data_IF_783144640545
#
_entry.id   IF_783144640545
#
_cell.length_a   1.000
_cell.length_b   1.000
_cell.length_c   1.000
_cell.angle_alpha   90.00
_cell.angle_beta   90.00
_cell.angle_gamma   90.00
#
_symmetry.space_group_name_H-M   'P 1'
#
loop_
_entity.id
_entity.type
_entity.pdbx_description
1 polymer ?
#
# COMPACT_ATOMS: atom_id res chain seq x y z
N UNK A 1 -43.23 -6.18 -15.82
CA UNK A 1 -41.59 -5.75 -15.03
C UNK A 1 -41.12 -4.02 -15.27
N UNK A 2 -40.75 -3.68 -14.61
CA UNK A 2 -40.22 -2.38 -14.85
C UNK A 2 -38.82 -2.25 -15.64
N UNK A 3 -38.40 -1.93 -17.02
CA UNK A 3 -36.96 -2.66 -17.07
C UNK A 3 -35.68 -2.32 -16.52
N UNK A 4 -35.91 -1.84 -15.26
CA UNK A 4 -35.05 -2.28 -14.33
C UNK A 4 -35.02 -3.83 -13.59
N UNK A 5 -35.78 -4.48 -13.52
CA UNK A 5 -36.10 -5.68 -13.65
C UNK A 5 -34.97 -6.55 -14.64
N UNK A 6 -35.55 -5.97 -15.72
CA UNK A 6 -35.31 -6.78 -16.82
C UNK A 6 -33.91 -6.73 -16.89
N UNK A 7 -32.95 -5.45 -16.71
CA UNK A 7 -31.73 -4.93 -16.73
C UNK A 7 -30.72 -5.88 -15.62
N UNK A 8 -31.55 -5.98 -14.54
CA UNK A 8 -31.07 -6.99 -13.20
C UNK A 8 -30.98 -8.29 -13.91
N UNK A 9 -31.86 -8.84 -14.33
CA UNK A 9 -32.05 -10.38 -15.09
C UNK A 9 -31.13 -10.29 -16.28
N UNK A 10 -31.09 -9.76 -16.80
CA UNK A 10 -29.72 -9.95 -17.98
C UNK A 10 -28.23 -9.32 -17.47
N UNK A 11 -27.96 -8.97 -15.96
CA UNK A 11 -27.17 -8.37 -15.65
C UNK A 11 -26.95 -9.81 -14.79
N UNK A 12 -27.25 -10.27 -13.95
CA UNK A 12 -27.27 -11.76 -13.20
C UNK A 12 -27.03 -13.00 -14.53
N UNK A 13 -27.82 -13.23 -15.18
CA UNK A 13 -27.04 -14.10 -16.21
C UNK A 13 -25.90 -13.73 -16.78
N UNK A 14 -25.99 -12.86 -17.08
CA UNK A 14 -24.55 -12.32 -17.80
C UNK A 14 -23.28 -13.03 -16.90
N UNK A 15 -23.13 -12.04 -15.97
CA UNK A 15 -22.35 -12.64 -14.49
C UNK A 15 -22.14 -14.04 -14.85
N UNK A 16 -23.61 -14.79 -14.35
CA UNK A 16 -23.59 -16.05 -14.33
C UNK A 16 -22.41 -17.15 -15.52
N UNK A 17 -22.73 -16.65 -16.69
CA UNK A 17 -21.84 -17.05 -17.81
C UNK A 17 -20.25 -16.64 -17.67
N UNK A 18 -20.54 -15.59 -17.35
CA UNK A 18 -18.44 -15.63 -17.23
C UNK A 18 -18.01 -16.28 -15.73
N UNK A 19 -19.05 -16.34 -15.34
CA UNK A 19 -18.35 -16.76 -13.72
C UNK A 19 -18.30 -18.80 -14.37
N UNK A 20 -19.27 -19.18 -15.03
CA UNK A 20 -19.25 -20.28 -15.95
C UNK A 20 -18.04 -20.83 -16.53
N UNK A 21 -17.71 -19.82 -17.60
CA UNK A 21 -16.58 -19.30 -18.61
C UNK A 21 -14.95 -19.44 -17.70
N UNK A 22 -15.47 -18.67 -15.97
CA UNK A 22 -13.97 -18.90 -15.39
C UNK A 22 -14.02 -20.09 -14.58
N UNK A 23 -14.98 -21.03 -14.48
CA UNK A 23 -14.50 -21.84 -13.79
C UNK A 23 -14.47 -23.15 -13.93
N UNK A 24 -13.99 -23.38 -15.15
CA UNK A 24 -12.71 -23.74 -15.57
C UNK A 24 -11.06 -24.42 -14.93
N UNK A 25 -11.51 -25.89 -14.40
CA UNK A 25 -10.06 -26.31 -13.73
C UNK A 25 -9.22 -26.50 -14.79
N UNK A 26 -8.36 -25.63 -14.91
CA UNK A 26 -6.28 -25.66 -15.07
C UNK A 26 -5.81 -26.37 -14.50
N UNK A 27 -5.14 -26.80 -14.54
CA UNK A 27 -3.53 -27.82 -14.00
C UNK A 27 -2.66 -26.55 -13.57
N UNK A 28 -2.68 -26.30 -12.07
CA UNK A 28 -1.62 -25.27 -11.83
C UNK A 28 -0.82 -26.07 -11.01
N UNK A 29 0.88 -26.12 -11.36
CA UNK A 29 1.42 -26.38 -11.09
C UNK A 29 2.29 -25.69 -9.45
N UNK A 30 1.72 -26.18 -8.69
CA UNK A 30 2.92 -25.15 -7.42
C UNK A 30 3.80 -25.74 -6.80
N UNK A 31 5.32 -25.33 -7.72
CA UNK A 31 6.62 -25.39 -6.80
C UNK A 31 6.97 -27.46 -7.44
N UNK A 32 6.28 -28.02 -6.46
CA UNK A 32 6.39 -29.57 -6.35
C UNK A 32 5.11 -30.34 -6.63
N UNK A 33 3.66 -29.22 -6.85
CA UNK A 33 2.18 -29.83 -6.47
C UNK A 33 0.98 -29.85 -7.50
N UNK A 34 0.98 -30.67 -8.25
CA UNK A 34 -0.22 -30.56 -8.98
C UNK A 34 -1.70 -30.32 -8.39
N UNK A 35 -1.83 -28.75 -8.49
CA UNK A 35 -3.85 -28.77 -8.19
C UNK A 35 -4.39 -28.74 -9.03
N UNK A 36 -5.82 -28.38 -9.38
CA UNK A 36 -6.68 -28.53 -9.97
C UNK A 36 -8.04 -27.64 -9.44
N UNK A 37 -7.39 -26.32 -10.08
CA UNK A 37 -8.22 -25.23 -9.62
C UNK A 37 -9.04 -24.46 -10.67
N UNK A 38 -9.92 -23.85 -10.28
CA UNK A 38 -10.51 -22.76 -11.31
C UNK A 38 -9.92 -21.68 -11.58
N UNK A 39 -10.21 -21.65 -12.43
CA UNK A 39 -9.30 -19.91 -12.93
C UNK A 39 -9.59 -18.90 -11.84
N UNK A 40 -10.52 -18.75 -11.49
CA UNK A 40 -11.03 -17.51 -10.65
C UNK A 40 -10.63 -17.88 -9.35
N UNK A 41 -10.44 -19.04 -8.58
CA UNK A 41 -9.85 -19.31 -7.24
C UNK A 41 -8.81 -18.89 -6.97
N UNK A 42 -7.18 -19.19 -7.96
CA UNK A 42 -6.55 -18.61 -8.37
C UNK A 42 -6.04 -17.09 -8.40
N UNK A 43 -6.65 -16.35 -9.29
CA UNK A 43 -6.95 -14.80 -9.18
C UNK A 43 -7.51 -14.27 -8.50
N UNK A 44 -8.23 -15.13 -7.49
CA UNK A 44 -9.09 -14.34 -6.16
C UNK A 44 -8.30 -14.52 -5.26
N UNK A 45 -7.43 -15.86 -4.85
CA UNK A 45 -6.58 -16.13 -4.11
C UNK A 45 -5.58 -15.74 -4.28
N UNK A 46 -4.62 -15.11 -5.00
CA UNK A 46 -3.52 -14.48 -5.57
C UNK A 46 -3.15 -13.06 -5.49
N UNK A 47 -5.09 -12.64 -5.40
CA UNK A 47 -5.41 -10.68 -5.04
C UNK A 47 -5.25 -10.74 -4.13
N UNK A 48 -6.16 -11.65 -2.96
CA UNK A 48 -6.14 -11.57 -1.59
C UNK A 48 -4.80 -11.90 -0.82
N UNK A 49 -3.88 -12.57 -1.03
CA UNK A 49 -2.63 -13.17 -0.66
C UNK A 49 -1.88 -11.74 -1.02
N UNK A 50 -1.79 -11.16 -1.89
CA UNK A 50 -0.91 -9.92 -2.22
C UNK A 50 -1.45 -8.72 -1.48
N UNK A 51 -2.93 -8.76 -0.96
CA UNK A 51 -3.23 -7.89 -0.14
C UNK A 51 -2.58 -7.63 1.34
N UNK A 52 -2.75 -9.12 1.62
CA UNK A 52 -2.54 -9.14 3.13
C UNK A 52 -1.17 -8.99 3.20
N UNK A 53 -0.15 -9.47 2.57
CA UNK A 53 0.99 -9.19 2.64
C UNK A 53 1.54 -7.66 2.24
N UNK A 54 1.07 -7.03 1.43
CA UNK A 54 1.04 -5.63 1.20
C UNK A 54 0.88 -4.75 2.48
N UNK A 55 -0.34 -4.88 3.10
CA UNK A 55 -1.13 -5.03 4.69
C UNK A 55 0.13 -5.11 5.67
N UNK A 56 0.53 -6.44 5.49
CA UNK A 56 1.99 -6.97 6.70
C UNK A 56 3.10 -5.61 6.25
N UNK A 57 3.29 -5.44 5.24
CA UNK A 57 4.54 -4.70 5.08
C UNK A 57 4.42 -3.20 5.15
N UNK A 58 2.95 -2.46 4.52
CA UNK A 58 2.62 -1.16 4.78
C UNK A 58 2.57 -0.72 6.70
N UNK A 59 2.58 -1.82 7.19
CA UNK A 59 2.35 -1.66 8.78
C UNK A 59 3.84 -1.35 9.21
N UNK A 60 4.82 -1.55 8.41
CA UNK A 60 5.83 -1.46 8.99
C UNK A 60 5.86 0.25 9.74
N UNK A 61 6.30 1.03 10.33
CA UNK A 61 6.60 2.28 11.13
C UNK A 61 7.58 2.31 9.94
N UNK A 62 6.69 3.15 9.11
CA UNK A 62 8.43 3.95 8.06
C UNK A 62 8.72 5.08 9.36
N UNK A 63 10.50 4.83 9.82
CA UNK A 63 10.80 5.67 10.92
C UNK A 63 10.74 7.29 9.64
N UNK A 64 9.80 7.75 10.92
CA UNK A 64 9.78 9.27 10.56
C UNK A 64 11.14 9.33 10.41
N UNK A 65 11.98 9.77 9.54
CA UNK A 65 13.24 10.29 10.18
C UNK A 65 12.31 11.87 10.20
N UNK A 66 12.21 12.15 11.65
CA UNK A 66 12.05 13.45 12.71
C UNK A 66 13.13 14.15 12.08
N UNK A 67 12.93 14.87 10.93
CA UNK A 67 14.02 16.04 10.58
C UNK A 67 13.14 16.78 11.59
N UNK A 68 13.83 17.30 12.97
CA UNK A 68 13.39 17.84 13.66
C UNK A 68 14.87 18.95 13.08
N UNK A 69 14.79 20.10 12.07
CA UNK A 69 14.97 21.35 11.68
C UNK A 69 14.53 21.27 13.72
N UNK A 70 16.34 21.55 14.27
CA UNK A 70 16.27 22.11 14.98
C UNK A 70 16.82 23.63 14.78
N UNK A 71 15.32 24.62 14.75
CA UNK A 71 15.31 26.18 14.88
C UNK A 71 16.83 26.38 15.88
N UNK A 72 17.94 26.41 15.36
CA UNK A 72 19.07 26.87 15.78
C UNK A 72 18.54 28.46 15.24
N UNK A 73 17.96 28.22 17.09
CA UNK A 73 18.00 29.85 18.37
C UNK A 73 19.66 30.12 17.87
N UNK A 74 20.34 30.44 16.62
CA UNK A 74 21.85 31.22 17.21
C UNK A 74 21.65 32.23 17.60
N UNK A 75 21.39 32.57 19.24
CA UNK A 75 21.84 33.29 19.66
C UNK A 75 23.31 33.64 19.29
N UNK A 76 23.76 34.86 18.55
CA UNK A 76 25.39 34.68 18.40
C UNK A 76 26.07 34.74 19.30
N UNK A 77 26.85 33.65 19.37
CA UNK A 77 27.77 32.96 19.81
C UNK A 77 28.51 34.06 19.98
N UNK A 78 28.77 34.70 21.24
CA UNK A 78 29.71 36.01 21.95
C UNK A 78 31.16 35.37 21.51
N UNK A 79 31.79 35.57 20.54
CA UNK A 79 32.84 34.49 20.10
C UNK A 79 34.29 35.69 20.94
N UNK A 80 33.91 36.94 21.10
CA UNK A 80 34.83 38.14 22.18
C UNK A 80 35.27 37.73 23.13
N UNK A 81 36.62 37.67 23.46
CA UNK A 81 36.81 37.35 24.84
C UNK A 81 36.92 38.10 25.71
N UNK A 82 36.33 38.29 26.87
CA UNK A 82 36.65 39.19 27.77
C UNK A 82 37.49 40.55 27.44
N UNK A 83 38.54 39.83 27.17
CA UNK A 83 39.66 41.12 26.84
C UNK A 83 39.55 42.01 25.60
N UNK A 84 39.01 41.56 24.57
CA UNK A 84 38.22 41.75 23.32
C UNK A 84 37.87 42.98 23.54
N UNK A 85 36.67 43.25 24.51
CA UNK A 85 35.49 43.86 24.58
C UNK A 85 35.92 45.04 24.82
N UNK A 86 37.20 45.53 25.70
CA UNK A 86 37.60 46.76 26.17
C UNK A 86 38.10 47.75 25.05
N UNK A 87 38.33 47.10 23.87
CA UNK A 87 38.54 47.88 22.75
C UNK A 87 37.70 48.06 22.09
N UNK A 88 36.35 47.96 22.19
CA UNK A 88 35.37 48.39 21.54
C UNK A 88 34.15 49.48 22.04
N UNK A 89 34.78 49.68 23.02
CA UNK A 89 34.01 50.41 24.06
C UNK A 89 34.35 51.64 24.52
N UNK A 90 35.96 52.52 23.34
CA UNK A 90 35.61 53.89 23.51
C UNK A 90 35.10 54.47 21.91
#
# INVERSE_FOLDING_TARGET
MKAKTLLIILLTVLITIILMQNTDEKNLKVLFWNLHLPELVILTGTLFLGIVIGLILASRPVRSVNNQYQENDQKPYDTLSPEDRDYISD
#
